data_IF_960415571078
#
_entry.id   IF_960415571078
#
_cell.length_a   1.000
_cell.length_b   1.000
_cell.length_c   1.000
_cell.angle_alpha   90.00
_cell.angle_beta   90.00
_cell.angle_gamma   90.00
#
_symmetry.space_group_name_H-M   'P 1'
#
loop_
_entity.id
_entity.type
_entity.pdbx_description
1 polymer ?
#
# COMPACT_ATOMS: atom_id res chain seq x y z
N UNK A 1 8.46 20.35 0.06
CA UNK A 1 8.04 19.77 0.91
C UNK A 1 8.98 18.14 0.66
N UNK A 2 9.54 17.67 2.16
CA UNK A 2 10.68 17.18 1.95
C UNK A 2 9.56 15.67 1.37
N UNK A 3 10.08 14.83 0.41
CA UNK A 3 9.19 14.02 -0.29
C UNK A 3 8.74 12.60 0.73
N UNK A 4 9.96 12.33 1.54
CA UNK A 4 9.15 11.51 2.68
C UNK A 4 7.66 11.75 3.54
N UNK A 5 7.21 13.27 3.57
CA UNK A 5 5.97 13.49 4.04
C UNK A 5 5.20 13.56 3.20
N UNK A 6 5.45 13.94 1.49
CA UNK A 6 4.38 13.84 0.89
C UNK A 6 4.03 12.25 0.71
N UNK A 7 5.23 11.25 0.34
CA UNK A 7 4.99 9.56 0.77
C UNK A 7 3.59 9.60 1.64
N UNK A 8 4.17 9.70 2.56
CA UNK A 8 3.62 9.85 4.35
C UNK A 8 1.82 10.48 3.90
N UNK A 9 1.59 11.52 3.72
CA UNK A 9 0.29 11.75 3.90
C UNK A 9 -0.30 11.10 2.33
N UNK A 10 -0.09 10.88 1.16
CA UNK A 10 -0.37 10.18 0.36
C UNK A 10 -0.99 8.73 1.03
N UNK A 11 0.22 7.98 1.26
CA UNK A 11 0.12 6.40 1.36
C UNK A 11 -1.16 6.62 2.81
N UNK A 12 -1.39 7.50 3.66
CA UNK A 12 -2.42 7.49 4.62
C UNK A 12 -3.72 7.62 3.74
N UNK A 13 -3.76 8.80 2.71
CA UNK A 13 -5.12 8.95 2.23
C UNK A 13 -5.65 7.37 1.92
N UNK A 14 -4.33 6.83 0.46
CA UNK A 14 -4.62 5.45 0.03
C UNK A 14 -5.45 4.70 1.23
N UNK A 15 -4.47 4.89 2.23
CA UNK A 15 -4.74 3.56 3.08
C UNK A 15 -6.39 3.59 3.96
N UNK A 16 -6.74 5.02 4.16
CA UNK A 16 -7.78 5.29 4.81
C UNK A 16 -8.94 4.70 3.67
N UNK A 17 -8.81 4.98 2.68
CA UNK A 17 -9.62 5.14 1.22
C UNK A 17 -10.04 2.87 0.80
N UNK A 18 -9.18 2.57 0.92
CA UNK A 18 -9.39 1.03 0.46
C UNK A 18 -10.91 1.00 0.60
N UNK A 19 -11.17 0.06 -0.66
CA UNK A 19 -12.44 -0.07 -0.60
C UNK A 19 -12.89 -1.54 -0.35
N UNK A 20 -12.02 -2.48 -1.11
CA UNK A 20 -12.48 -3.88 -1.02
C UNK A 20 -11.54 -4.80 -0.64
N UNK A 21 -11.89 -5.78 0.29
CA UNK A 21 -11.21 -6.72 1.11
C UNK A 21 -10.15 -7.67 0.77
N UNK A 22 -10.89 -8.25 -0.78
CA UNK A 22 -10.31 -8.88 -1.11
C UNK A 22 -9.80 -8.96 -2.40
N UNK A 23 -9.32 -7.45 -2.58
CA UNK A 23 -8.35 -7.11 -3.29
C UNK A 23 -6.95 -6.63 -2.89
N UNK A 24 -6.49 -6.66 -1.68
CA UNK A 24 -5.47 -6.46 -0.89
C UNK A 24 -4.75 -7.57 -0.49
N UNK A 25 -4.09 -7.79 -1.24
CA UNK A 25 -2.78 -8.84 -1.24
C UNK A 25 -1.33 -8.33 -1.85
N UNK A 26 -0.61 -9.13 -1.55
CA UNK A 26 1.02 -9.31 -1.88
C UNK A 26 1.02 -10.27 -2.83
N UNK A 27 2.01 -9.71 -3.91
CA UNK A 27 2.41 -10.98 -4.91
C UNK A 27 3.70 -10.21 -5.54
N UNK A 28 4.50 -11.31 -6.31
CA UNK A 28 6.02 -11.20 -7.20
C UNK A 28 5.13 -10.09 -8.61
N UNK A 29 6.16 -8.79 -8.45
CA UNK A 29 5.56 -8.55 -9.62
C UNK A 29 6.92 -8.32 -10.35
N UNK A 30 6.78 -8.18 -11.73
CA UNK A 30 8.16 -8.28 -12.74
C UNK A 30 9.00 -6.78 -12.96
N UNK A 31 8.66 -5.79 -12.34
CA UNK A 31 9.36 -5.03 -12.49
C UNK A 31 9.46 -4.41 -11.33
N UNK A 32 10.08 -5.61 -10.00
CA UNK A 32 10.18 -5.41 -9.06
C UNK A 32 11.91 -6.01 -8.39
N UNK A 33 12.50 -5.89 -7.65
CA UNK A 33 13.19 -6.57 -6.93
C UNK A 33 12.65 -7.76 -5.77
N UNK A 34 11.59 -7.95 -5.57
CA UNK A 34 10.74 -7.99 -4.44
C UNK A 34 8.84 -8.54 -4.75
N UNK A 35 8.51 -8.45 -3.39
CA UNK A 35 6.96 -8.11 -3.92
C UNK A 35 6.49 -6.66 -4.12
N UNK A 36 5.29 -6.95 -4.94
CA UNK A 36 4.62 -5.74 -4.79
C UNK A 36 3.25 -5.96 -3.61
N UNK A 37 2.58 -4.71 -3.45
CA UNK A 37 1.42 -4.75 -3.09
C UNK A 37 0.23 -4.04 -3.68
N UNK A 38 -0.75 -5.26 -3.94
CA UNK A 38 -1.59 -4.59 -4.74
C UNK A 38 -3.17 -4.51 -3.80
N UNK A 39 -4.16 -3.59 -4.48
CA UNK A 39 -4.87 -2.97 -3.74
C UNK A 39 -5.95 -2.39 -4.35
N UNK A 40 -7.46 -2.24 -4.38
CA UNK A 40 -8.25 -1.25 -4.85
C UNK A 40 -8.22 0.07 -3.94
N UNK A 41 -8.66 1.33 -4.26
CA UNK A 41 -8.92 2.15 -3.33
C UNK A 41 -9.36 3.78 -4.35
N UNK A 42 -10.05 4.76 -3.83
CA UNK A 42 -10.72 5.42 -4.00
C UNK A 42 -9.66 6.91 -3.97
N UNK A 43 -9.49 7.12 -5.49
CA UNK A 43 -8.48 7.98 -5.75
C UNK A 43 -8.89 9.41 -6.03
N UNK A 44 -10.17 9.36 -5.51
CA UNK A 44 -11.08 10.97 -5.42
C UNK A 44 -10.75 11.75 -6.87
N UNK A 45 -10.60 12.92 -6.83
CA UNK A 45 -10.75 13.42 -8.17
C UNK A 45 -9.32 14.02 -8.99
N UNK A 46 -9.43 13.55 -9.99
CA UNK A 46 -8.23 13.79 -10.54
C UNK A 46 -7.91 14.33 -11.68
N UNK A 47 -7.19 15.06 -12.29
CA UNK A 47 -7.66 16.45 -13.52
C UNK A 47 -7.77 15.11 -14.87
N UNK A 48 -7.22 13.83 -14.95
CA UNK A 48 -7.74 12.89 -15.68
C UNK A 48 -9.09 12.07 -15.11
N UNK A 49 -10.00 12.35 -15.53
CA UNK A 49 -10.97 11.95 -15.14
C UNK A 49 -11.11 9.79 -15.10
N UNK A 50 -10.15 9.15 -16.19
CA UNK A 50 -10.08 7.70 -15.94
C UNK A 50 -9.59 7.23 -14.50
N UNK A 51 -8.67 8.34 -14.12
CA UNK A 51 -8.15 7.97 -12.80
C UNK A 51 -9.30 8.54 -11.70
N UNK A 52 -10.73 8.91 -11.61
CA UNK A 52 -11.33 9.58 -10.64
C UNK A 52 -12.08 8.27 -9.82
N UNK A 53 -12.24 8.20 -8.94
CA UNK A 53 -13.15 7.07 -8.22
C UNK A 53 -11.94 5.90 -7.77
N UNK A 54 -12.44 4.67 -7.92
CA UNK A 54 -12.19 3.54 -7.70
C UNK A 54 -11.35 3.01 -8.59
N UNK A 55 -10.51 2.84 -8.10
CA UNK A 55 -8.76 2.39 -8.75
C UNK A 55 -8.41 1.16 -8.47
N UNK A 56 -8.07 0.25 -8.91
CA UNK A 56 -6.86 -0.65 -9.02
C UNK A 56 -5.39 0.02 -8.93
N UNK A 57 -4.40 -0.25 -7.68
CA UNK A 57 -3.31 0.03 -7.26
C UNK A 57 -2.32 -0.95 -7.32
N UNK A 58 -0.85 -0.74 -7.44
CA UNK A 58 0.09 -1.42 -7.01
C UNK A 58 0.73 -1.07 -6.79
N UNK A 59 1.71 -1.05 -5.58
CA UNK A 59 2.62 -0.11 -4.81
C UNK A 59 4.16 -1.05 -4.76
N UNK A 60 5.54 -1.09 -5.10
CA UNK A 60 6.83 -1.40 -5.01
C UNK A 60 7.39 -0.51 -5.10
N UNK A 61 9.13 -1.47 -5.06
CA UNK A 61 10.33 -0.75 -5.45
C UNK A 61 10.38 -1.48 -6.43
N UNK A 62 10.72 -0.41 -7.77
CA UNK A 62 11.45 -0.83 -8.34
C UNK A 62 13.05 -1.39 -8.70
N UNK A 63 13.40 -2.24 -9.85
CA UNK A 63 14.97 -2.20 -9.51
C UNK A 63 16.06 -0.96 -9.86
N UNK A 64 15.73 -0.15 -9.99
CA UNK A 64 16.02 0.95 -10.11
C UNK A 64 15.90 1.85 -8.66
N UNK A 65 15.64 1.11 -7.77
CA UNK A 65 15.52 1.62 -6.64
C UNK A 65 14.62 2.72 -6.20
N UNK A 66 13.59 2.80 -7.08
CA UNK A 66 12.56 3.66 -6.90
C UNK A 66 11.34 3.28 -6.76
N UNK A 67 10.27 3.89 -5.02
CA UNK A 67 9.45 3.49 -4.40
C UNK A 67 8.28 4.30 -5.37
N UNK A 68 7.35 3.35 -6.10
CA UNK A 68 6.23 4.00 -7.00
C UNK A 68 5.08 3.15 -6.97
N UNK A 69 3.86 3.40 -6.88
CA UNK A 69 2.34 3.39 -6.62
C UNK A 69 2.13 3.76 -8.92
N UNK A 70 1.89 2.26 -9.32
CA UNK A 70 1.39 2.09 -10.40
C UNK A 70 0.08 2.35 -10.70
N UNK A 71 -1.05 2.61 -11.02
CA UNK A 71 -2.27 3.19 -11.12
C UNK A 71 -2.58 2.24 -12.06
N UNK A 72 -3.92 1.39 -12.57
CA UNK A 72 -4.46 0.31 -14.14
C UNK A 72 -4.06 1.72 -14.86
N UNK A 73 -3.75 1.17 -16.47
CA UNK A 73 -4.10 2.10 -17.29
C UNK A 73 -2.04 2.76 -17.00
N UNK A 74 -1.42 2.02 -16.46
CA UNK A 74 -0.07 2.54 -16.82
C UNK A 74 0.67 3.90 -15.83
N UNK A 75 0.01 4.54 -15.38
CA UNK A 75 0.32 6.14 -15.23
C UNK A 75 0.66 5.43 -13.48
N UNK A 76 2.01 5.91 -13.43
CA UNK A 76 3.07 5.60 -12.27
C UNK A 76 3.17 7.07 -11.38
N UNK A 77 3.37 6.98 -9.72
CA UNK A 77 3.51 8.03 -9.12
C UNK A 77 4.98 7.69 -8.33
N UNK A 78 6.05 8.12 -8.96
CA UNK A 78 7.25 7.77 -7.95
C UNK A 78 7.19 8.74 -6.44
N UNK A 79 7.05 8.31 -5.34
CA UNK A 79 7.09 8.75 -4.44
C UNK A 79 8.37 9.01 -4.22
N UNK A 80 9.79 8.04 -3.96
CA UNK A 80 10.80 8.03 -3.25
C UNK A 80 11.99 7.50 -4.55
N UNK A 81 12.83 7.97 -4.51
CA UNK A 81 13.98 7.65 -5.25
C UNK A 81 15.14 7.18 -4.30
N UNK A 82 16.44 5.90 -5.16
CA UNK A 82 17.31 5.88 -4.81
C UNK A 82 16.85 4.74 -2.76
N UNK A 83 16.18 4.18 -3.07
CA UNK A 83 15.39 3.38 -2.13
C UNK A 83 16.33 2.66 -1.72
N UNK A 84 17.18 2.10 -0.56
CA UNK A 84 18.21 1.24 -0.45
C UNK A 84 17.28 0.30 0.53
N UNK A 85 16.42 -0.31 0.75
CA UNK A 85 15.51 -1.40 0.70
C UNK A 85 13.81 -1.28 0.94
N UNK A 86 13.15 -2.13 0.80
CA UNK A 86 11.64 -1.59 0.58
C UNK A 86 11.12 -2.57 1.26
N UNK A 87 10.47 -2.90 2.42
CA UNK A 87 9.48 -4.24 3.00
C UNK A 87 8.51 -3.56 3.69
N UNK A 88 7.34 -4.67 3.69
CA UNK A 88 6.09 -4.15 3.89
C UNK A 88 5.88 -5.01 5.02
N UNK A 89 5.33 -5.27 6.44
CA UNK A 89 4.92 -6.15 7.39
C UNK A 89 3.66 -5.34 7.45
N UNK A 90 2.87 -7.01 7.52
CA UNK A 90 1.25 -6.77 8.03
C UNK A 90 1.29 -7.41 9.30
N UNK A 91 -0.07 -6.51 10.42
CA UNK A 91 -0.40 -7.00 11.24
C UNK A 91 -1.51 -8.21 11.53
N UNK A 92 -1.74 -9.61 11.67
CA UNK A 92 -2.17 -10.92 11.75
C UNK A 92 -3.09 -10.94 13.25
N UNK A 93 -4.31 -10.29 13.20
CA UNK A 93 -4.93 -10.35 14.58
C UNK A 93 -5.36 -11.98 14.77
N UNK A 94 -5.44 -12.62 14.03
CA UNK A 94 -5.64 -13.97 13.94
C UNK A 94 -4.80 -14.86 14.92
N UNK A 95 -3.41 -14.44 14.19
CA UNK A 95 -2.38 -15.03 14.57
C UNK A 95 -1.25 -14.27 15.42
N UNK A 96 -1.73 -13.25 15.81
CA UNK A 96 -1.47 -12.03 17.09
C UNK A 96 0.35 -12.41 16.63
N UNK A 97 0.97 -11.70 15.11
CA UNK A 97 2.15 -11.50 14.40
C UNK A 97 1.62 -10.93 13.28
N UNK A 98 3.17 -10.76 13.04
CA UNK A 98 3.66 -9.52 12.30
C UNK A 98 4.17 -10.71 10.85
N UNK A 99 3.65 -10.30 9.93
CA UNK A 99 3.81 -11.36 8.45
C UNK A 99 4.16 -10.74 7.57
N UNK A 100 4.80 -10.92 6.72
CA UNK A 100 5.45 -10.49 5.21
C UNK A 100 4.80 -10.32 4.26
N UNK A 101 3.74 -11.60 4.49
CA UNK A 101 2.93 -11.85 2.95
C UNK A 101 1.89 -11.56 3.40
N UNK A 102 0.54 -10.89 2.63
CA UNK A 102 -0.75 -10.67 2.86
C UNK A 102 -1.42 -11.61 1.65
N UNK A 103 -3.10 -11.95 2.13
CA UNK A 103 -3.47 -12.68 0.54
C UNK A 103 -4.65 -13.16 1.50
N UNK A 104 -5.35 -12.68 2.54
CA UNK A 104 -6.88 -12.93 3.19
C UNK A 104 -7.90 -12.70 2.86
N UNK A 105 -8.94 -12.97 3.17
CA UNK A 105 -10.00 -12.22 2.81
C UNK A 105 -10.36 -11.36 3.12
N UNK A 106 -9.76 -10.69 4.23
CA UNK A 106 -9.89 -9.20 5.05
C UNK A 106 -9.12 -8.60 5.09
N UNK A 107 -9.22 -7.32 5.35
CA UNK A 107 -7.61 -5.66 5.59
C UNK A 107 -6.56 -6.49 6.56
N UNK A 108 -5.29 -6.34 6.80
CA UNK A 108 -4.62 -6.19 7.66
C UNK A 108 -5.08 -4.63 8.79
N UNK A 109 -5.23 -4.53 10.36
CA UNK A 109 -5.57 -3.69 10.66
C UNK A 109 -4.41 -2.78 10.36
N UNK A 110 -3.44 -2.89 10.59
CA UNK A 110 -2.06 -2.50 10.72
C UNK A 110 -1.06 -2.74 9.23
N UNK A 111 -0.25 -1.88 8.49
CA UNK A 111 0.88 -2.32 7.40
C UNK A 111 1.80 -0.94 8.28
N UNK A 112 3.11 -1.74 8.47
CA UNK A 112 4.25 -1.46 8.34
C UNK A 112 5.31 -1.13 7.12
N UNK A 113 5.57 -0.31 6.56
CA UNK A 113 6.07 0.16 5.64
C UNK A 113 7.99 0.38 6.01
N UNK A 114 8.68 -0.56 5.49
CA UNK A 114 10.19 -0.10 5.79
C UNK A 114 10.81 0.70 4.75
N UNK A 115 11.32 1.54 4.56
CA UNK A 115 11.76 2.31 3.58
C UNK A 115 14.24 2.78 4.34
N UNK A 116 14.60 1.67 3.87
CA UNK A 116 15.94 1.73 4.47
C UNK A 116 15.80 1.31 5.86
N UNK A 117 16.24 2.74 6.69
CA UNK A 117 16.21 2.13 8.19
C UNK A 117 14.68 2.80 9.11
N UNK A 118 14.34 3.27 8.17
CA UNK A 118 12.95 4.17 8.94
C UNK A 118 11.67 3.29 8.62
N UNK A 119 10.94 3.57 9.63
CA UNK A 119 9.61 2.69 9.63
C UNK A 119 8.48 3.56 9.34
N UNK A 120 7.65 3.05 8.64
CA UNK A 120 6.00 3.79 8.90
C UNK A 120 5.06 2.92 8.80
N UNK A 121 4.48 3.74 9.76
CA UNK A 121 2.84 2.66 10.23
C UNK A 121 1.70 3.17 10.27
N UNK A 122 0.77 2.22 9.38
CA UNK A 122 -0.53 3.01 8.69
C UNK A 122 -1.66 2.03 9.05
N UNK A 123 -2.79 2.83 10.21
CA UNK A 123 -3.91 1.70 10.06
C UNK A 123 -4.84 2.17 9.16
N UNK A 124 -5.64 0.44 9.26
CA UNK A 124 -6.50 0.66 7.94
C UNK A 124 -7.78 0.34 8.74
N UNK A 125 -8.35 1.58 8.34
CA UNK A 125 -9.74 1.71 9.37
C UNK A 125 -11.15 0.66 9.12
N UNK A 126 -10.74 -0.15 7.99
CA UNK A 126 -12.41 -1.15 8.06
C UNK A 126 -11.93 -2.59 8.73
N UNK A 127 -10.56 -2.76 8.98
CA UNK A 127 -10.37 -4.47 9.75
C UNK A 127 -10.18 -4.29 10.76
N UNK A 128 -10.85 -2.98 11.87
CA UNK A 128 -11.24 -2.62 13.38
C UNK A 128 -12.66 -2.51 13.46
N UNK A 129 -13.14 -2.74 12.54
CA UNK A 129 -14.26 -1.90 12.96
C UNK A 129 -15.26 -3.65 13.08
N UNK A 130 -14.35 -4.78 12.58
CA UNK A 130 -14.84 -6.52 12.69
C UNK A 130 -14.20 -6.75 14.53
N UNK A 131 -12.85 -6.28 14.24
CA UNK A 131 -12.69 -6.41 16.11
C UNK A 131 -13.77 -6.37 17.11
N UNK A 132 -14.81 -5.53 16.81
CA UNK A 132 -15.61 -4.92 17.80
C UNK A 132 -16.28 -6.06 18.29
N UNK A 133 -16.60 -7.37 17.32
CA UNK A 133 -18.27 -8.04 17.46
C UNK A 133 -17.29 -9.43 17.39
N UNK A 134 -16.61 -10.02 17.95
CA UNK A 134 -16.44 -11.52 18.56
C UNK A 134 -16.00 -11.54 20.15
#
# INVERSE_FOLDING_TARGET
LHPYFVMQMRLNQIFESITEEGLFYTDIHEKTNGKALYFTFQNGVDPDPQFCGEIEGVLYCSKEKEMILELKDERSEIFLTEVSSFKMKFYDPKENKWVGKWGKNFLPPLIKIHIGEKEYSYLLPRATREAKFS
#
